data_IF_064699318147
#
_entry.id   IF_064699318147
#
_cell.length_a   1.000
_cell.length_b   1.000
_cell.length_c   1.000
_cell.angle_alpha   90.00
_cell.angle_beta   90.00
_cell.angle_gamma   90.00
#
_symmetry.space_group_name_H-M   'P 1'
#
loop_
_entity.id
_entity.type
_entity.pdbx_description
1 polymer ?
#
# COMPACT_ATOMS: atom_id res chain seq x y z
N UNK A 1 -0.71 10.18 -14.45
CA UNK A 1 -1.21 10.79 -13.93
C UNK A 1 0.30 11.73 -13.45
N UNK A 2 0.10 12.77 -12.86
CA UNK A 2 1.63 13.45 -12.32
C UNK A 2 1.35 13.06 -10.84
N UNK A 3 2.86 12.89 -10.99
CA UNK A 3 3.42 12.62 -9.09
C UNK A 3 2.76 13.74 -8.37
N UNK A 4 3.32 14.52 -8.96
CA UNK A 4 2.83 16.48 -7.95
C UNK A 4 1.56 16.40 -7.69
N UNK A 5 0.53 16.11 -8.32
CA UNK A 5 -0.93 16.66 -8.21
C UNK A 5 -1.44 15.51 -7.30
N UNK A 6 -0.38 13.89 -7.20
CA UNK A 6 -0.54 13.32 -5.72
C UNK A 6 -0.15 13.99 -4.58
N UNK A 7 1.08 14.35 -4.58
CA UNK A 7 1.84 14.60 -3.30
C UNK A 7 1.16 15.70 -2.86
N UNK A 8 0.88 16.84 -3.98
CA UNK A 8 -0.25 17.63 -3.27
C UNK A 8 -1.43 17.40 -2.84
N UNK A 9 -2.31 16.73 -3.17
CA UNK A 9 -3.35 16.39 -2.57
C UNK A 9 -3.29 15.27 -1.33
N UNK A 10 -2.22 14.43 -0.73
CA UNK A 10 -2.31 14.00 0.09
C UNK A 10 -1.45 14.38 1.22
N UNK A 11 -0.70 15.25 0.67
CA UNK A 11 -0.45 16.44 1.71
C UNK A 11 -1.23 17.60 2.31
N UNK A 12 -2.28 18.21 1.57
CA UNK A 12 -2.78 18.81 1.34
C UNK A 12 -4.68 18.57 2.17
N UNK A 13 -5.20 17.95 1.73
CA UNK A 13 -6.18 17.31 1.61
C UNK A 13 -6.38 15.94 2.10
N UNK A 14 -6.00 15.23 2.18
CA UNK A 14 -6.08 13.94 2.58
C UNK A 14 -5.53 13.64 4.23
N UNK A 15 -6.20 13.22 4.80
CA UNK A 15 -6.02 12.89 6.20
C UNK A 15 -6.42 11.61 6.88
N UNK A 16 -4.92 10.82 7.66
CA UNK A 16 -5.23 9.47 7.62
C UNK A 16 -6.23 9.58 9.26
N UNK A 17 -6.56 8.67 9.06
CA UNK A 17 -7.43 7.47 10.23
C UNK A 17 -7.32 6.55 10.12
N UNK A 18 -6.44 5.81 11.06
CA UNK A 18 -6.32 4.71 11.00
C UNK A 18 -7.11 3.34 11.71
N UNK A 19 -7.97 4.26 12.43
CA UNK A 19 -9.07 3.49 13.55
C UNK A 19 -9.93 2.74 12.46
N UNK A 20 -10.20 3.44 11.68
CA UNK A 20 -11.68 3.80 10.38
C UNK A 20 -11.07 1.98 9.77
N UNK A 21 -9.86 1.44 9.63
CA UNK A 21 -9.79 0.74 9.12
C UNK A 21 -9.97 -1.10 9.49
N UNK A 22 -10.53 -1.53 9.24
CA UNK A 22 -10.67 -3.03 9.92
C UNK A 22 -9.90 -3.90 9.96
N UNK A 23 -9.38 -4.28 8.70
CA UNK A 23 -8.61 -5.21 8.02
C UNK A 23 -7.25 -4.97 7.64
N UNK A 24 -6.89 -3.47 7.64
CA UNK A 24 -5.98 -2.71 7.90
C UNK A 24 -5.19 -1.54 8.59
N UNK A 25 -5.87 -1.44 9.16
CA UNK A 25 -5.36 -0.44 10.56
C UNK A 25 -4.65 -1.40 11.54
N UNK A 26 -5.10 -1.01 12.67
CA UNK A 26 -3.60 -1.73 14.22
C UNK A 26 -3.74 -3.26 13.89
N UNK A 27 -5.43 -4.00 13.28
CA UNK A 27 -4.76 -5.14 13.07
C UNK A 27 -3.83 -6.11 12.16
N UNK A 28 -3.04 -5.14 11.88
CA UNK A 28 -1.86 -5.85 11.20
C UNK A 28 -0.36 -5.75 12.05
N UNK A 29 -0.72 -5.20 13.21
CA UNK A 29 0.37 -5.29 14.41
C UNK A 29 0.52 -6.97 14.38
N UNK A 30 -0.60 -7.07 14.64
CA UNK A 30 -0.70 -8.55 15.57
C UNK A 30 -0.44 -9.49 14.25
N UNK A 31 0.23 -9.24 12.87
CA UNK A 31 0.03 -10.00 11.76
C UNK A 31 1.45 -10.38 11.77
N UNK A 32 2.26 -9.55 12.23
CA UNK A 32 4.17 -9.34 12.46
C UNK A 32 4.82 -10.09 12.94
N UNK A 33 5.68 -10.87 13.14
CA UNK A 33 6.18 -11.89 13.46
C UNK A 33 7.71 -10.86 14.16
N UNK A 34 7.77 -11.27 15.40
CA UNK A 34 9.51 -11.15 16.21
C UNK A 34 10.72 -10.82 15.36
N UNK A 35 11.29 -9.64 14.29
CA UNK A 35 12.51 -9.95 13.62
C UNK A 35 11.66 -9.52 12.40
N UNK A 36 10.96 -9.69 12.18
CA UNK A 36 10.71 -9.47 10.26
C UNK A 36 10.54 -8.01 10.16
N UNK A 37 10.98 -7.85 9.35
CA UNK A 37 11.64 -6.42 8.49
C UNK A 37 10.02 -6.00 7.81
N UNK A 38 9.40 -5.06 7.57
CA UNK A 38 8.82 -4.31 7.46
C UNK A 38 8.72 -3.78 6.50
N UNK A 39 8.38 -3.36 5.24
CA UNK A 39 8.51 -2.44 4.31
C UNK A 39 6.76 -1.56 4.25
N UNK A 40 6.62 -0.32 4.49
CA UNK A 40 5.31 0.40 4.34
C UNK A 40 5.37 1.13 3.41
N UNK A 41 4.53 1.23 2.08
CA UNK A 41 4.40 1.54 0.95
C UNK A 41 3.90 2.35 0.97
N UNK A 42 3.63 4.16 0.75
CA UNK A 42 2.65 5.27 0.96
C UNK A 42 2.26 5.30 2.59
N UNK A 43 3.53 5.43 3.16
CA UNK A 43 2.85 4.98 4.94
C UNK A 43 2.29 6.26 5.90
N UNK A 44 1.94 7.40 4.79
CA UNK A 44 1.67 8.46 5.16
C UNK A 44 2.51 9.40 5.96
N UNK A 45 1.56 9.14 7.64
CA UNK A 45 1.88 9.91 8.87
C UNK A 45 3.09 9.17 9.26
N UNK A 46 3.27 7.82 8.76
CA UNK A 46 3.75 6.33 9.49
C UNK A 46 3.30 6.32 10.88
N UNK A 47 2.18 5.66 11.00
CA UNK A 47 1.85 5.70 11.84
C UNK A 47 2.25 4.27 12.88
N UNK A 48 2.41 3.09 12.14
CA UNK A 48 3.18 2.01 12.81
C UNK A 48 4.61 2.07 13.38
N UNK A 49 5.49 2.87 12.72
CA UNK A 49 6.49 3.49 12.99
C UNK A 49 6.81 3.00 14.81
N UNK A 50 6.10 3.48 15.75
CA UNK A 50 6.46 3.13 17.39
C UNK A 50 6.03 1.98 17.45
N UNK A 51 5.66 1.19 16.84
CA UNK A 51 5.00 -0.08 17.16
C UNK A 51 5.13 -1.22 16.12
N UNK A 52 5.94 -1.55 15.45
CA UNK A 52 6.44 -2.21 14.72
C UNK A 52 8.26 -1.87 14.41
N UNK A 53 8.98 -2.98 14.94
CA UNK A 53 10.46 -2.59 15.47
C UNK A 53 11.40 -2.49 14.31
N UNK A 54 10.84 -2.80 13.41
CA UNK A 54 11.77 -3.28 12.32
C UNK A 54 10.78 -2.56 11.15
N UNK A 55 10.32 -1.42 11.50
CA UNK A 55 9.57 -0.49 10.30
C UNK A 55 10.46 0.10 9.20
N UNK A 56 10.07 0.32 8.00
CA UNK A 56 10.79 1.08 6.70
C UNK A 56 9.37 1.84 6.07
N UNK A 57 9.03 2.94 6.44
CA UNK A 57 8.11 3.89 5.98
C UNK A 57 8.70 4.05 4.77
N UNK A 58 8.43 4.63 3.89
CA UNK A 58 8.73 5.34 2.49
C UNK A 58 7.23 6.13 2.04
N UNK A 59 6.93 7.15 1.89
CA UNK A 59 5.88 8.35 1.47
C UNK A 59 6.87 9.49 0.54
N UNK A 60 6.52 9.83 -0.71
CA UNK A 60 6.93 11.19 -1.43
C UNK A 60 6.02 12.89 -0.91
N UNK A 61 5.11 12.13 -0.29
CA UNK A 61 4.36 13.85 0.13
C UNK A 61 4.92 13.82 2.03
N UNK A 62 4.87 12.98 2.39
CA UNK A 62 5.16 13.69 4.06
C UNK A 62 6.21 13.36 4.13
N UNK A 63 6.67 14.10 5.31
CA UNK A 63 8.10 14.35 6.45
C UNK A 63 8.00 12.77 7.36
N UNK A 64 7.27 12.49 7.90
CA UNK A 64 7.20 11.51 8.89
C UNK A 64 7.66 10.50 8.44
N UNK A 65 7.62 9.81 6.86
CA UNK A 65 8.24 9.02 6.50
C UNK A 65 9.81 8.46 6.44
N UNK A 66 10.19 7.52 6.82
CA UNK A 66 11.83 7.23 7.34
C UNK A 66 12.45 7.82 5.85
N UNK A 67 11.85 7.24 4.49
CA UNK A 67 12.80 7.94 3.38
C UNK A 67 11.74 8.74 2.62
N UNK A 68 11.60 10.00 2.10
CA UNK A 68 10.68 10.80 1.49
C UNK A 68 10.75 10.33 -0.44
N UNK A 69 10.37 9.43 -0.64
CA UNK A 69 10.79 9.10 -2.33
C UNK A 69 9.38 8.32 -2.56
N UNK A 70 8.76 7.47 -3.76
CA UNK A 70 8.05 7.04 -4.12
C UNK A 70 8.79 5.56 -4.23
N UNK A 71 7.99 4.17 -4.67
CA UNK A 71 8.49 2.78 -4.62
C UNK A 71 9.41 2.99 -5.54
N UNK A 72 8.72 3.20 -6.87
CA UNK A 72 10.33 3.54 -8.17
C UNK A 72 11.57 3.75 -7.33
N UNK A 73 11.55 5.03 -6.57
CA UNK A 73 12.49 5.97 -6.62
C UNK A 73 13.79 4.89 -5.32
N UNK A 74 12.80 4.18 -5.04
CA UNK A 74 13.12 3.32 -3.52
C UNK A 74 14.52 2.23 -3.70
N UNK A 75 15.95 2.30 -2.81
CA UNK A 75 16.34 1.05 -3.22
C UNK A 75 16.86 1.27 -1.52
N UNK A 76 16.81 -0.36 -1.68
CA UNK A 76 17.76 -0.94 -0.28
C UNK A 76 18.28 -2.26 -0.43
N UNK A 77 19.70 -2.06 0.38
CA UNK A 77 20.13 -3.66 0.52
C UNK A 77 20.05 -4.64 1.57
N UNK A 78 18.46 -4.57 1.90
CA UNK A 78 17.71 -5.63 2.61
C UNK A 78 16.91 -5.88 1.81
N UNK A 79 16.24 -7.53 2.01
CA UNK A 79 15.03 -7.74 1.81
C UNK A 79 13.86 -7.55 2.85
N UNK A 80 12.77 -7.46 2.33
CA UNK A 80 11.58 -7.22 3.43
C UNK A 80 10.64 -8.61 3.50
N UNK A 81 10.42 -8.69 4.80
CA UNK A 81 9.67 -9.92 4.68
C UNK A 81 8.36 -9.81 4.08
N UNK A 82 7.70 -8.78 4.84
CA UNK A 82 6.52 -8.37 4.88
C UNK A 82 6.40 -7.03 4.32
N UNK A 83 5.90 -6.58 3.08
CA UNK A 83 5.19 -5.15 2.63
C UNK A 83 3.75 -4.56 2.90
N UNK A 84 3.58 -3.60 3.56
CA UNK A 84 1.99 -3.07 3.36
C UNK A 84 1.68 -1.79 2.54
N UNK A 85 1.05 -2.33 1.37
CA UNK A 85 0.10 -1.58 0.22
C UNK A 85 -0.90 -1.02 0.54
N UNK A 86 -1.20 -0.09 1.67
CA UNK A 86 -2.30 0.36 2.10
C UNK A 86 -2.88 1.34 1.50
N UNK A 87 -3.39 1.49 0.26
CA UNK A 87 -3.53 2.44 -0.43
C UNK A 87 -3.09 2.98 -0.93
N UNK A 88 -1.47 3.07 -1.34
CA UNK A 88 -0.76 3.48 -1.90
C UNK A 88 -0.81 3.51 -3.38
N UNK A 89 -0.72 1.62 -4.14
CA UNK A 89 -0.93 1.79 -5.21
C UNK A 89 -2.29 1.44 -5.44
N UNK A 90 -2.61 2.40 -6.24
CA UNK A 90 -4.15 2.58 -5.85
C UNK A 90 -4.20 3.30 -7.33
N UNK A 91 -3.21 4.18 -7.84
CA UNK A 91 -3.87 5.13 -8.79
C UNK A 91 -2.37 5.31 -10.26
N UNK A 92 -3.29 5.48 -11.16
CA UNK A 92 -2.70 5.75 -12.74
C UNK A 92 -3.37 4.26 -13.10
N UNK A 93 -2.91 4.21 -14.54
CA UNK A 93 -3.18 2.76 -15.52
C UNK A 93 -2.42 2.03 -14.91
N UNK A 94 -2.95 0.65 -15.53
CA UNK A 94 -2.58 -0.92 -14.92
C UNK A 94 -0.82 -1.20 -15.52
N UNK A 95 -0.83 -0.07 -16.19
CA UNK A 95 0.77 -0.08 -16.44
C UNK A 95 1.64 0.27 -15.43
N UNK A 96 1.22 1.34 -14.73
CA UNK A 96 1.32 1.98 -13.27
C UNK A 96 1.56 1.64 -12.48
N UNK A 97 0.51 0.49 -12.02
CA UNK A 97 0.64 -0.68 -10.94
C UNK A 97 1.08 -1.48 -11.27
N UNK A 98 0.95 -1.91 -12.06
CA UNK A 98 1.94 -3.37 -12.03
C UNK A 98 3.61 -2.82 -12.30
N UNK A 99 4.32 -1.60 -12.61
CA UNK A 99 5.43 -1.34 -12.42
C UNK A 99 5.63 -0.64 -11.35
N UNK A 100 4.46 -0.80 -9.68
CA UNK A 100 4.70 0.28 -8.68
C UNK A 100 4.88 -1.55 -7.88
N UNK A 101 3.86 -2.49 -8.44
CA UNK A 101 3.83 -4.01 -7.48
C UNK A 101 5.08 -4.27 -8.03
N UNK A 102 5.69 -4.23 -9.50
CA UNK A 102 7.08 -4.94 -9.43
C UNK A 102 8.23 -4.61 -8.74
N UNK A 103 8.53 -3.30 -8.24
CA UNK A 103 9.38 -2.20 -7.29
C UNK A 103 9.22 -3.12 -5.84
N UNK A 104 7.88 -3.10 -5.33
CA UNK A 104 7.34 -3.87 -4.27
C UNK A 104 8.50 -5.17 -4.41
N UNK A 105 8.03 -6.09 -5.25
CA UNK A 105 8.23 -7.52 -5.35
C UNK A 105 9.52 -7.99 -5.37
N UNK A 106 10.56 -7.45 -6.23
CA UNK A 106 12.07 -7.08 -5.69
C UNK A 106 12.62 -7.09 -4.62
N UNK A 107 12.11 -5.81 -3.81
CA UNK A 107 12.59 -6.03 -2.41
C UNK A 107 12.22 -6.42 -1.05
N UNK A 108 11.67 -7.92 -1.68
CA UNK A 108 11.35 -8.95 -0.81
C UNK A 108 11.29 -9.80 -0.96
N UNK A 109 12.18 -10.93 0.49
CA UNK A 109 12.27 -12.09 0.45
C UNK A 109 11.18 -13.24 0.02
N UNK A 110 12.39 -14.47 -0.29
CA UNK A 110 11.61 -15.45 -1.14
C UNK A 110 10.25 -16.14 -0.22
N UNK A 111 10.05 -15.77 1.14
CA UNK A 111 8.83 -16.22 1.72
C UNK A 111 7.98 -14.96 2.32
N UNK A 112 7.47 -13.60 1.60
CA UNK A 112 7.38 -12.60 2.04
C UNK A 112 5.83 -12.83 1.86
N UNK A 113 4.86 -11.98 2.45
CA UNK A 113 3.77 -11.57 2.55
C UNK A 113 3.54 -10.07 1.88
N UNK A 114 2.57 -9.38 1.62
CA UNK A 114 1.74 -8.40 0.91
C UNK A 114 0.81 -8.24 1.63
N UNK A 115 0.64 -7.26 2.11
CA UNK A 115 -0.85 -6.81 2.64
C UNK A 115 -1.47 -5.58 2.15
N UNK A 116 -2.29 -5.61 1.76
CA UNK A 116 -3.24 -4.86 0.29
C UNK A 116 -4.14 -4.20 0.87
N UNK A 117 -4.85 -2.88 0.70
CA UNK A 117 -6.09 -2.56 1.01
C UNK A 117 -6.21 -1.60 -0.58
N UNK A 118 -7.03 -1.51 -0.80
CA UNK A 118 -7.27 -1.71 -2.60
C UNK A 118 -8.60 -0.66 -2.42
N UNK A 119 -8.92 0.39 -3.25
CA UNK A 119 -9.90 1.12 -3.84
C UNK A 119 -10.67 0.44 -4.82
N UNK A 120 -11.90 0.24 -4.70
CA UNK A 120 -12.84 0.20 -6.09
C UNK A 120 -13.00 1.56 -6.91
N UNK A 121 -12.22 1.94 -7.18
CA UNK A 121 -12.15 3.21 -8.03
C UNK A 121 -12.11 4.42 -7.86
N UNK A 122 -12.94 5.60 -7.91
CA UNK A 122 -13.82 6.80 -7.48
C UNK A 122 -14.74 6.81 -6.74
N UNK A 123 -15.65 5.59 -6.11
CA UNK A 123 -16.79 5.42 -5.50
C UNK A 123 -16.64 5.82 -3.85
N UNK A 124 -14.83 5.69 -3.38
CA UNK A 124 -14.96 5.75 -1.83
C UNK A 124 -14.18 7.29 -1.84
N UNK A 125 -14.12 8.54 -2.37
CA UNK A 125 -13.50 9.82 -2.68
C UNK A 125 -14.87 10.50 -2.64
N UNK A 126 -15.79 11.04 -1.82
CA UNK A 126 -16.55 11.99 -2.17
C UNK A 126 -16.26 13.00 -1.87
N UNK A 127 -15.26 13.48 -2.46
CA UNK A 127 -14.58 14.90 -1.97
C UNK A 127 -14.33 15.35 -3.38
N UNK A 128 -14.39 16.88 -3.29
CA UNK A 128 -14.56 17.44 -4.52
C UNK A 128 -12.62 17.43 -4.70
N UNK A 129 -11.90 17.59 -4.28
CA UNK A 129 -10.85 17.81 -4.51
C UNK A 129 -9.92 16.45 -5.06
N UNK A 130 -11.03 15.24 -5.10
CA UNK A 130 -10.50 14.14 -6.23
C UNK A 130 -10.64 13.97 -7.02
N UNK A 131 -11.18 15.34 -8.14
CA UNK A 131 -11.43 15.06 -9.27
C UNK A 131 -10.54 14.94 -10.05
N UNK A 132 -9.50 15.09 -9.75
CA UNK A 132 -7.92 15.42 -10.77
C UNK A 132 -7.24 14.15 -10.74
N UNK A 133 -7.50 13.32 -9.61
CA UNK A 133 -6.92 11.41 -9.06
C UNK A 133 -7.70 10.61 -9.97
N UNK A 134 -6.69 10.11 -11.00
CA UNK A 134 -6.90 8.70 -11.63
C UNK A 134 -7.16 7.89 -10.13
N UNK A 135 -8.11 6.98 -10.17
CA UNK A 135 -7.94 5.76 -9.18
C UNK A 135 -8.18 5.02 -9.85
N UNK A 136 -6.93 3.71 -9.88
CA UNK A 136 -7.71 2.57 -10.26
C UNK A 136 -8.30 1.51 -9.68
N UNK A 137 -9.24 1.17 -10.84
CA UNK A 137 -10.28 0.33 -10.38
C UNK A 137 -10.17 -1.28 -10.01
N UNK A 138 -9.02 -1.12 -8.28
CA UNK A 138 -9.16 -2.71 -8.28
C UNK A 138 -10.50 -3.69 -8.06
N UNK A 139 -10.50 -4.88 -8.76
CA UNK A 139 -10.80 -5.86 -8.20
C UNK A 139 -10.55 -6.90 -7.48
N UNK A 140 -11.37 -7.98 -6.78
CA UNK A 140 -10.77 -9.23 -6.47
C UNK A 140 -9.99 -10.31 -7.59
N UNK A 141 -10.63 -10.02 -8.29
CA UNK A 141 -10.07 -11.25 -10.28
C UNK A 141 -8.70 -10.60 -10.31
N UNK A 142 -8.33 -9.14 -10.24
CA UNK A 142 -7.55 -8.64 -10.21
C UNK A 142 -6.54 -8.85 -9.54
N UNK A 143 -6.52 -9.02 -8.04
CA UNK A 143 -5.66 -8.86 -7.07
C UNK A 143 -5.50 -10.66 -7.10
N UNK A 144 -6.01 -11.46 -7.12
CA UNK A 144 -5.76 -12.99 -8.10
C UNK A 144 -4.57 -13.15 -9.41
N UNK A 145 -5.24 -12.45 -9.99
CA UNK A 145 -4.17 -12.22 -11.32
C UNK A 145 -3.01 -11.77 -11.75
N UNK A 146 -2.91 -10.79 -10.44
CA UNK A 146 -1.80 -9.82 -10.53
C UNK A 146 -0.81 -10.81 -9.58
N UNK A 147 -1.18 -11.36 -8.17
CA UNK A 147 -0.51 -12.53 -7.36
C UNK A 147 -0.11 -13.66 -8.14
N UNK A 148 -0.65 -14.20 -8.81
CA UNK A 148 0.04 -15.30 -9.76
C UNK A 148 1.36 -14.41 -10.67
N UNK A 149 0.81 -13.53 -11.53
CA UNK A 149 1.79 -13.15 -12.23
C UNK A 149 2.97 -12.79 -11.43
N UNK A 150 2.98 -12.38 -9.90
CA UNK A 150 3.92 -11.99 -9.26
C UNK A 150 4.87 -12.98 -8.50
N UNK A 151 4.23 -14.26 -8.80
CA UNK A 151 4.46 -15.70 -8.22
C UNK A 151 3.96 -15.12 -6.49
N UNK A 152 2.98 -15.27 -6.63
CA UNK A 152 2.43 -15.05 -5.16
C UNK A 152 0.88 -15.87 -5.16
N UNK A 153 0.30 -16.31 -4.07
CA UNK A 153 -1.29 -16.51 -4.11
C UNK A 153 -2.04 -16.00 -2.79
N UNK A 154 -3.24 -15.40 -3.10
CA UNK A 154 -3.85 -14.89 -2.04
C UNK A 154 -4.22 -15.88 -1.32
N UNK A 155 -4.23 -15.38 0.05
CA UNK A 155 -4.20 -16.03 1.29
C UNK A 155 -5.73 -15.86 1.87
N UNK A 156 -6.04 -14.41 1.60
CA UNK A 156 -7.30 -14.28 2.48
C UNK A 156 -7.57 -12.84 1.76
N UNK A 157 -8.57 -12.39 1.59
CA UNK A 157 -9.46 -11.17 0.90
C UNK A 157 -10.83 -11.25 1.62
N UNK A 158 -10.78 -9.76 1.90
CA UNK A 158 -11.61 -9.16 2.67
C UNK A 158 -12.50 -8.13 2.20
N UNK A 159 -13.32 -7.78 2.36
CA UNK A 159 -14.07 -6.39 2.06
C UNK A 159 -15.34 -5.85 2.99
N UNK A 160 -15.08 -4.22 3.16
CA UNK A 160 -15.80 -3.73 4.36
C UNK A 160 -16.80 -3.08 3.42
N UNK A 161 -17.49 -2.19 4.18
CA UNK A 161 -18.67 -1.94 4.09
C UNK A 161 -18.99 -0.81 2.88
N UNK A 162 -17.44 -0.49 3.12
CA UNK A 162 -17.59 1.05 2.04
C UNK A 162 -16.48 0.34 0.54
N UNK A 163 -16.78 -0.90 0.37
CA UNK A 163 -16.41 -1.58 -0.80
C UNK A 163 -14.77 -1.50 -1.17
N UNK A 164 -14.05 -1.01 0.01
CA UNK A 164 -12.64 -1.65 -0.26
C UNK A 164 -12.43 -2.76 0.18
N UNK A 165 -10.91 -3.27 -0.77
CA UNK A 165 -10.95 -4.63 -0.45
C UNK A 165 -9.38 -4.84 -0.29
N UNK A 166 -9.52 -5.96 1.10
CA UNK A 166 -8.51 -6.29 1.79
C UNK A 166 -7.84 -7.32 1.20
N UNK A 167 -6.29 -6.75 1.18
CA UNK A 167 -5.86 -8.86 0.51
C UNK A 167 -4.46 -9.51 1.01
N UNK A 168 -4.53 -10.60 1.60
CA UNK A 168 -3.43 -10.89 2.18
C UNK A 168 -2.39 -11.48 0.74
N UNK A 169 -1.15 -11.40 -0.05
CA UNK A 169 -0.68 -11.96 -0.62
C UNK A 169 0.34 -12.78 0.06
N UNK A 170 0.63 -14.15 -0.37
CA UNK A 170 1.75 -14.79 0.37
C UNK A 170 2.31 -15.73 -0.79
N UNK A 171 3.64 -15.90 -0.49
CA UNK A 171 4.85 -16.98 -1.16
C UNK A 171 4.88 -17.88 -1.21
#
# INVERSE_FOLDING_TARGET
MDQHTLDKYFSTHWRSNIDQYEYSGWALIQKIKLGESVLDVGCGTNPFRDRIANLTGIDPAFDQADYRCTIEQFESNIQFNVAFCLGSINFGSEETILRQTECVVKLLSPHARIYWRCNPGRQDHGNEHCQEIDFYNWTPELLHQYAEQFGFRVADLQQDSNNRIYCEWIR
#
